data_IF_875706580152
#
_entry.id   IF_875706580152
#
_cell.length_a   1.000
_cell.length_b   1.000
_cell.length_c   1.000
_cell.angle_alpha   90.00
_cell.angle_beta   90.00
_cell.angle_gamma   90.00
#
_symmetry.space_group_name_H-M   'P 1'
#
loop_
_entity.id
_entity.type
_entity.pdbx_description
1 polymer ?
#
# COMPACT_ATOMS: atom_id res chain seq x y z
N UNK A 1 11.20 -3.33 -18.98
CA UNK A 1 10.79 -2.87 -17.19
C UNK A 1 11.34 -1.56 -17.21
N UNK A 2 9.76 -0.71 -17.40
CA UNK A 2 10.07 0.88 -17.62
C UNK A 2 10.85 1.18 -15.93
N UNK A 3 11.54 2.78 -16.52
CA UNK A 3 11.94 3.11 -15.71
C UNK A 3 11.46 3.71 -14.24
N UNK A 4 10.16 4.13 -14.17
CA UNK A 4 9.41 3.95 -13.37
C UNK A 4 9.27 2.92 -12.33
N UNK A 5 8.67 1.67 -12.72
CA UNK A 5 8.76 0.68 -12.31
C UNK A 5 9.57 -0.39 -11.85
N UNK A 6 11.14 0.13 -12.14
CA UNK A 6 12.13 -0.19 -11.59
C UNK A 6 12.79 0.48 -10.36
N UNK A 7 12.07 2.11 -10.64
CA UNK A 7 11.64 2.93 -9.42
C UNK A 7 11.21 2.58 -8.11
N UNK A 8 9.87 1.90 -8.45
CA UNK A 8 8.88 1.52 -7.80
C UNK A 8 9.35 0.48 -6.39
N UNK A 9 10.21 -0.55 -7.69
CA UNK A 9 10.25 -1.73 -7.34
C UNK A 9 11.43 -1.85 -6.01
N UNK A 10 12.30 -1.07 -6.27
CA UNK A 10 13.44 -1.02 -5.20
C UNK A 10 12.72 0.15 -4.22
N UNK A 11 11.77 0.80 -4.05
CA UNK A 11 10.83 1.64 -3.41
C UNK A 11 10.10 1.20 -2.55
N UNK A 12 9.38 -0.46 -3.09
CA UNK A 12 8.50 -1.36 -2.45
C UNK A 12 9.83 -2.39 -1.53
N UNK A 13 11.05 -2.82 -2.16
CA UNK A 13 11.79 -3.74 -1.61
C UNK A 13 12.23 -2.66 -0.44
N UNK A 14 12.52 -1.55 -0.55
CA UNK A 14 13.00 -0.43 0.83
C UNK A 14 12.27 -0.92 1.95
N UNK A 15 10.90 -0.36 1.96
CA UNK A 15 9.51 -0.32 2.15
C UNK A 15 9.24 -2.07 3.12
N UNK A 16 9.06 -2.69 2.68
CA UNK A 16 8.41 -3.95 2.80
C UNK A 16 9.23 -5.28 2.66
N UNK A 17 10.48 -5.43 2.49
CA UNK A 17 10.92 -6.68 2.43
C UNK A 17 11.42 -6.58 4.07
N UNK A 18 11.07 -8.26 4.09
CA UNK A 18 11.22 -8.90 5.49
C UNK A 18 10.41 -8.44 6.68
N UNK A 19 10.10 -6.92 6.39
CA UNK A 19 9.67 -6.52 7.61
C UNK A 19 7.98 -7.34 8.36
N UNK A 20 7.93 -6.95 9.49
CA UNK A 20 6.85 -7.52 10.11
C UNK A 20 5.83 -6.60 10.46
N UNK A 21 4.49 -6.17 10.02
CA UNK A 21 3.98 -5.26 10.28
C UNK A 21 2.96 -5.62 11.61
N UNK A 22 2.89 -4.66 12.50
CA UNK A 22 1.90 -4.93 13.58
C UNK A 22 0.57 -4.36 13.90
N UNK A 23 0.45 -2.85 12.98
CA UNK A 23 -0.62 -2.38 12.83
C UNK A 23 -0.69 -1.48 11.58
N UNK A 24 -2.21 -1.24 11.11
CA UNK A 24 -2.65 -0.19 10.21
C UNK A 24 -3.04 1.04 10.94
N UNK A 25 -2.54 1.80 11.06
CA UNK A 25 -3.16 3.66 11.48
C UNK A 25 -4.10 4.14 10.32
N UNK A 26 -5.01 4.35 10.77
CA UNK A 26 -6.14 5.43 9.83
C UNK A 26 -5.86 6.46 10.74
N UNK A 27 -5.53 7.89 9.99
CA UNK A 27 -5.86 9.13 10.46
C UNK A 27 -7.29 9.68 10.59
N UNK A 28 -8.22 10.36 11.58
CA UNK A 28 -9.04 10.83 11.60
C UNK A 28 -9.06 12.61 11.48
N UNK A 29 -10.04 13.36 11.15
CA UNK A 29 -9.60 14.71 11.48
C UNK A 29 -10.42 14.81 12.65
N UNK A 30 -9.73 15.61 13.70
CA UNK A 30 -10.28 16.08 15.21
C UNK A 30 -11.74 16.51 15.42
N UNK A 31 -11.73 17.81 14.18
CA UNK A 31 -12.53 17.71 14.35
C UNK A 31 -14.56 17.68 13.99
N UNK A 32 -14.33 16.32 13.10
CA UNK A 32 -15.85 15.90 12.56
C UNK A 32 -15.53 14.18 12.59
N UNK A 33 -14.32 14.12 13.18
CA UNK A 33 -13.78 12.59 13.28
C UNK A 33 -13.95 11.77 12.11
N UNK A 34 -14.01 12.16 10.79
CA UNK A 34 -14.09 11.50 9.33
C UNK A 34 -12.48 11.14 9.15
N UNK A 35 -12.30 9.46 8.65
CA UNK A 35 -11.27 9.24 8.61
C UNK A 35 -10.65 9.70 6.83
N UNK A 36 -9.21 10.36 7.25
CA UNK A 36 -8.95 10.64 5.47
C UNK A 36 -8.07 9.48 5.10
N UNK A 37 -9.02 8.90 3.79
CA UNK A 37 -9.13 8.59 3.14
C UNK A 37 -8.02 8.16 2.14
N UNK A 38 -7.00 9.33 1.38
CA UNK A 38 -5.54 9.44 1.00
C UNK A 38 -4.94 9.71 1.44
N UNK A 39 -4.37 9.33 2.96
CA UNK A 39 -3.50 8.66 4.07
C UNK A 39 -3.85 7.43 4.80
N UNK A 40 -3.07 6.03 4.80
CA UNK A 40 -2.67 5.20 5.91
C UNK A 40 -0.83 5.27 6.49
N UNK A 41 -1.20 5.05 7.71
CA UNK A 41 0.39 4.45 8.39
C UNK A 41 0.51 3.09 8.16
N UNK A 42 1.10 2.30 8.14
CA UNK A 42 1.86 1.01 8.60
C UNK A 42 2.79 0.83 9.82
N UNK A 43 2.67 0.44 11.03
CA UNK A 43 3.44 0.45 12.03
C UNK A 43 4.12 -1.08 11.91
N UNK A 44 5.41 -1.07 12.24
CA UNK A 44 6.37 -1.84 12.25
C UNK A 44 6.34 -3.10 13.42
N UNK A 45 6.62 -4.28 13.83
CA UNK A 45 7.13 -4.61 15.14
C UNK A 45 8.14 -3.76 16.04
N UNK A 46 9.35 -2.97 15.26
CA UNK A 46 10.33 -2.68 15.58
C UNK A 46 9.88 -1.44 16.16
N UNK A 47 8.72 -0.87 15.47
CA UNK A 47 8.13 0.66 15.67
C UNK A 47 8.60 1.64 14.81
N UNK A 48 9.25 1.01 13.91
CA UNK A 48 9.17 2.07 12.35
C UNK A 48 7.64 2.13 12.05
N UNK A 49 8.13 3.27 11.14
CA UNK A 49 6.59 3.81 10.04
C UNK A 49 6.61 3.69 8.47
N UNK A 50 5.50 3.01 8.26
CA UNK A 50 5.33 3.54 6.59
C UNK A 50 4.13 4.19 6.21
N UNK A 51 4.40 5.35 6.34
CA UNK A 51 3.23 6.30 5.96
C UNK A 51 3.40 6.32 3.80
N UNK A 52 1.78 6.41 3.60
CA UNK A 52 1.55 6.13 2.62
C UNK A 52 0.34 7.24 2.15
N UNK A 53 0.66 8.23 0.96
CA UNK A 53 -0.42 9.08 0.58
C UNK A 53 -0.36 9.12 -0.77
N UNK A 54 -1.75 9.45 -0.80
CA UNK A 54 -1.86 9.37 -2.83
C UNK A 54 -2.56 11.40 -2.56
N UNK A 55 -2.00 11.43 -3.84
CA UNK A 55 -3.32 12.58 -4.41
C UNK A 55 -2.83 12.94 -6.06
N UNK A 56 -3.42 12.16 -6.57
CA UNK A 56 -3.44 12.33 -7.96
C UNK A 56 -2.92 10.39 -8.23
N UNK A 57 -2.08 10.59 -9.23
CA UNK A 57 -1.85 9.22 -9.87
C UNK A 57 -0.74 8.20 -8.87
N UNK A 58 0.15 8.59 -8.67
CA UNK A 58 1.19 8.26 -7.58
C UNK A 58 1.48 8.33 -6.17
N UNK A 59 1.66 6.66 -5.35
CA UNK A 59 1.33 6.95 -3.78
C UNK A 59 2.99 7.59 -3.89
N UNK A 60 2.90 8.31 -2.83
CA UNK A 60 4.09 8.87 -1.70
C UNK A 60 4.46 8.01 -0.74
N UNK A 61 5.74 8.11 -0.66
CA UNK A 61 5.69 7.15 0.61
C UNK A 61 6.92 7.78 2.08
N UNK A 62 6.58 7.59 2.99
CA UNK A 62 7.78 8.07 3.96
C UNK A 62 7.80 7.20 4.98
N UNK A 63 9.21 7.43 6.40
CA UNK A 63 9.67 6.29 7.16
C UNK A 63 9.24 7.20 8.26
N UNK A 64 8.75 8.63 7.88
CA UNK A 64 8.38 8.65 9.07
C UNK A 64 6.99 9.11 9.78
N UNK A 65 6.54 9.17 10.89
CA UNK A 65 5.44 9.11 11.95
C UNK A 65 4.88 10.78 11.47
N UNK A 66 3.78 10.85 11.36
CA UNK A 66 3.05 12.27 10.87
C UNK A 66 3.39 13.61 12.16
N UNK A 67 3.65 13.16 13.46
CA UNK A 67 4.30 13.76 14.04
C UNK A 67 5.21 14.00 14.35
N UNK A 68 6.48 13.52 13.73
CA UNK A 68 8.11 13.76 14.18
C UNK A 68 7.69 14.19 12.80
N UNK A 69 6.79 14.11 11.58
CA UNK A 69 7.72 14.97 9.79
C UNK A 69 6.74 14.77 9.82
N UNK A 70 6.01 15.55 9.20
CA UNK A 70 5.26 15.90 8.56
C UNK A 70 5.14 16.34 6.41
N UNK A 71 5.74 14.69 6.12
CA UNK A 71 6.43 14.89 4.77
C UNK A 71 5.00 14.96 4.04
N UNK A 72 4.11 14.57 4.23
CA UNK A 72 2.52 14.29 3.41
C UNK A 72 1.80 16.36 3.31
N UNK A 73 2.09 17.02 4.55
CA UNK A 73 1.74 18.45 4.30
C UNK A 73 0.22 18.36 4.74
N UNK A 74 -0.37 17.44 5.90
CA UNK A 74 -1.43 17.33 6.28
C UNK A 74 -2.09 18.44 6.89
N UNK A 75 -0.92 18.61 7.84
CA UNK A 75 -1.24 19.82 8.68
C UNK A 75 -1.23 21.39 8.07
N UNK A 76 -1.51 21.84 7.04
CA UNK A 76 -1.39 23.01 6.14
C UNK A 76 -2.92 22.53 6.14
N UNK A 77 -4.12 21.62 5.81
CA UNK A 77 -5.27 21.69 5.88
C UNK A 77 -6.34 21.28 6.88
N UNK A 78 -5.58 20.38 7.97
CA UNK A 78 -5.87 19.93 9.47
C UNK A 78 -5.38 20.68 10.45
N UNK A 79 -6.13 20.66 11.44
CA UNK A 79 -5.76 21.53 12.81
C UNK A 79 -5.27 20.58 13.01
N UNK A 80 -5.99 19.30 13.45
CA UNK A 80 -5.44 18.02 14.34
C UNK A 80 -5.80 16.75 13.86
N UNK A 81 -4.89 16.25 14.23
CA UNK A 81 -5.42 14.61 13.73
C UNK A 81 -5.77 13.96 14.51
N UNK A 82 -5.99 12.65 14.57
CA UNK A 82 -6.50 11.71 15.54
C UNK A 82 -6.32 9.93 14.90
N UNK A 83 -4.94 8.93 15.84
CA UNK A 83 -4.42 8.21 15.11
C UNK A 83 -5.69 6.77 15.48
N UNK A 84 -6.36 6.25 14.81
CA UNK A 84 -7.18 4.46 14.90
C UNK A 84 -6.02 3.84 14.29
N UNK A 85 -6.15 2.81 15.37
CA UNK A 85 -5.15 1.90 15.15
C UNK A 85 -5.86 0.29 15.46
N UNK A 86 -5.23 -0.33 14.18
CA UNK A 86 -6.10 -1.32 14.04
C UNK A 86 -5.09 -3.04 13.98
N UNK A 87 -5.14 -3.42 14.40
CA UNK A 87 -4.10 -4.66 14.53
C UNK A 87 -4.24 -5.93 13.34
N UNK A 88 -2.92 -6.00 12.94
CA UNK A 88 -2.89 -6.92 11.52
C UNK A 88 -1.43 -8.02 11.72
N UNK A 89 -0.92 -8.60 12.69
CA UNK A 89 0.36 -8.90 13.20
C UNK A 89 0.67 -9.98 11.50
N UNK A 90 1.57 -9.56 10.84
CA UNK A 90 2.20 -10.85 10.03
C UNK A 90 3.18 -10.32 9.51
N UNK A 91 4.61 -11.50 9.05
CA UNK A 91 5.73 -11.00 8.27
C UNK A 91 5.25 -11.42 6.76
N UNK A 92 6.03 -9.89 6.39
CA UNK A 92 6.04 -10.01 4.48
C UNK A 92 6.67 -10.92 4.52
N UNK A 93 6.24 -12.11 3.17
CA UNK A 93 7.09 -12.80 2.73
C UNK A 93 6.66 -13.17 1.43
N UNK A 94 5.65 -12.19 1.01
CA UNK A 94 4.69 -12.25 -0.07
C UNK A 94 4.64 -10.84 -0.67
N UNK A 95 5.20 -10.09 -1.58
CA UNK A 95 4.70 -8.87 -2.47
C UNK A 95 4.61 -8.68 -3.61
N UNK A 96 3.20 -8.52 -4.22
CA UNK A 96 2.46 -8.42 -5.22
C UNK A 96 2.26 -6.88 -5.96
N UNK A 97 2.84 -6.27 -6.70
CA UNK A 97 2.40 -5.27 -7.11
C UNK A 97 1.75 -5.14 -8.75
N UNK A 98 0.68 -4.34 -8.81
CA UNK A 98 -0.44 -4.10 -9.70
C UNK A 98 -0.12 -3.36 -10.66
N UNK A 99 0.09 -2.74 -11.82
CA UNK A 99 0.45 -1.61 -12.74
C UNK A 99 -0.78 -1.88 -13.78
N UNK A 100 -1.72 -0.50 -14.13
CA UNK A 100 -2.17 -0.29 -15.36
C UNK A 100 -0.93 -0.99 -16.42
N UNK A 101 -1.80 -1.28 -17.51
CA UNK A 101 -0.90 -1.96 -18.54
C UNK A 101 -1.24 -0.59 -19.58
N UNK A 102 -1.89 -0.09 -19.42
CA UNK A 102 -2.31 1.51 -20.34
C UNK A 102 -1.49 2.93 -20.15
N UNK A 103 -1.37 2.68 -18.47
CA UNK A 103 -0.66 4.28 -18.05
C UNK A 103 0.57 3.43 -16.80
N UNK A 104 1.54 4.00 -17.05
CA UNK A 104 2.52 3.86 -15.84
C UNK A 104 2.13 4.22 -14.46
N UNK A 105 1.48 3.90 -13.82
CA UNK A 105 0.57 4.11 -12.41
C UNK A 105 0.51 2.67 -11.53
N UNK A 106 0.60 2.67 -10.41
CA UNK A 106 0.59 1.72 -9.64
C UNK A 106 -0.75 2.01 -8.84
N UNK A 107 -1.73 0.85 -9.68
CA UNK A 107 -3.43 0.81 -8.87
C UNK A 107 -3.28 -0.05 -7.71
N UNK A 108 -2.48 -1.09 -7.09
CA UNK A 108 -2.03 -1.46 -5.87
C UNK A 108 -1.38 -1.90 -5.29
N UNK A 109 -0.70 -2.77 -4.31
CA UNK A 109 -0.30 -3.93 -3.97
C UNK A 109 -0.60 -4.80 -2.80
N UNK A 110 -0.39 -5.85 -3.13
CA UNK A 110 -0.68 -6.88 -1.90
C UNK A 110 0.33 -7.68 -0.93
N UNK A 111 0.49 -7.55 0.02
CA UNK A 111 1.04 -8.55 1.23
C UNK A 111 0.28 -9.45 1.63
N UNK A 112 1.64 -10.68 1.89
CA UNK A 112 1.05 -11.64 2.95
C UNK A 112 2.32 -12.18 3.36
N UNK A 113 2.43 -13.16 4.60
CA UNK A 113 2.68 -14.00 5.02
C UNK A 113 3.12 -15.26 3.76
N UNK A 114 3.61 -16.24 3.92
CA UNK A 114 4.09 -17.25 3.51
C UNK A 114 3.00 -18.28 2.90
N UNK A 115 2.31 -18.29 3.89
CA UNK A 115 1.03 -19.46 3.95
C UNK A 115 -0.06 -18.73 3.61
N UNK A 116 -0.31 -17.36 3.69
CA UNK A 116 -1.23 -16.23 2.48
C UNK A 116 -2.72 -16.52 3.70
N UNK A 117 -2.16 -16.76 4.98
CA UNK A 117 -3.32 -16.60 6.35
C UNK A 117 -3.50 -15.17 7.40
N UNK A 118 -2.68 -14.58 6.63
CA UNK A 118 -2.58 -13.01 6.76
C UNK A 118 -1.97 -12.41 5.64
N UNK A 119 -3.14 -11.36 4.94
CA UNK A 119 -2.45 -10.73 4.28
C UNK A 119 -3.39 -9.32 4.46
N UNK A 120 -2.46 -8.37 3.53
CA UNK A 120 -3.08 -6.93 3.04
C UNK A 120 -3.10 -6.32 1.47
N UNK A 121 -3.95 -6.12 1.30
CA UNK A 121 -4.61 -5.34 -0.11
C UNK A 121 -4.50 -4.31 0.27
N UNK A 122 -3.86 -3.19 -1.10
CA UNK A 122 -3.84 -1.83 -0.75
C UNK A 122 -4.21 -1.03 -2.15
N UNK A 123 -5.28 -0.50 -2.26
CA UNK A 123 -5.78 -0.28 -3.57
C UNK A 123 -5.36 1.53 -3.79
N UNK A 124 -4.88 1.95 -4.91
CA UNK A 124 -5.01 3.27 -4.97
C UNK A 124 -6.04 3.37 -5.85
N UNK A 125 -7.34 4.36 -5.72
CA UNK A 125 -8.26 5.24 -6.83
C UNK A 125 -7.98 6.75 -6.53
N UNK A 126 -6.70 7.10 -7.76
CA UNK A 126 -6.72 8.87 -7.74
C UNK A 126 -6.86 9.43 -6.80
N UNK A 127 -7.66 9.62 -5.41
CA UNK A 127 -7.48 10.35 -4.63
C UNK A 127 -7.78 9.86 -2.98
N UNK A 128 -8.33 7.89 -2.99
CA UNK A 128 -8.37 7.23 -1.90
C UNK A 128 -7.69 6.14 -2.29
N UNK A 129 -7.07 5.92 -0.94
CA UNK A 129 -6.34 4.23 -0.49
C UNK A 129 -8.06 3.57 0.33
N UNK A 130 -8.33 2.66 -0.59
CA UNK A 130 -9.29 1.31 -0.35
C UNK A 130 -8.19 0.40 0.85
N UNK A 131 -8.21 -0.37 1.79
CA UNK A 131 -7.37 -1.74 2.43
C UNK A 131 -8.08 -2.40 2.48
N UNK A 132 -8.11 -3.87 2.26
CA UNK A 132 -8.57 -5.20 2.50
C UNK A 132 -7.94 -6.20 3.09
N UNK A 133 -8.01 -6.74 4.07
CA UNK A 133 -7.51 -7.64 4.79
C UNK A 133 -7.96 -9.20 4.68
N UNK A 134 -6.86 -10.05 4.88
CA UNK A 134 -7.24 -12.01 4.56
C UNK A 134 -7.92 -11.77 3.38
N UNK A 135 -7.52 -11.35 2.43
CA UNK A 135 -8.30 -11.24 1.25
C UNK A 135 -6.96 -12.52 0.25
N UNK A 136 -7.63 -13.22 -0.51
CA UNK A 136 -7.01 -14.04 -1.42
C UNK A 136 -6.34 -13.30 -2.64
N UNK A 137 -5.43 -13.85 -3.34
CA UNK A 137 -4.87 -13.37 -4.34
C UNK A 137 -5.92 -13.40 -5.70
N UNK A 138 -7.15 -14.25 -5.84
CA UNK A 138 -7.95 -14.54 -6.98
C UNK A 138 -8.55 -13.31 -6.46
N UNK A 139 -9.02 -13.34 -4.91
CA UNK A 139 -10.20 -12.51 -4.93
C UNK A 139 -9.51 -10.53 -5.18
N UNK A 140 -8.02 -10.41 -5.07
CA UNK A 140 -7.57 -9.08 -5.07
C UNK A 140 -7.45 -9.03 -6.38
N UNK A 141 -7.14 -10.18 -7.39
CA UNK A 141 -7.62 -10.16 -8.75
C UNK A 141 -9.21 -9.39 -9.17
N UNK A 142 -9.78 -10.48 -8.68
CA UNK A 142 -11.20 -9.66 -9.44
C UNK A 142 -11.25 -8.52 -8.89
N UNK A 143 -11.03 -7.53 -7.65
CA UNK A 143 -11.57 -6.32 -7.58
C UNK A 143 -10.61 -5.52 -8.62
N UNK A 144 -9.61 -6.17 -8.66
CA UNK A 144 -8.97 -5.12 -9.81
C UNK A 144 -9.51 -5.08 -11.51
N UNK A 145 -9.62 -6.29 -11.51
CA UNK A 145 -10.69 -6.66 -12.58
C UNK A 145 -11.66 -5.88 -12.83
N UNK A 146 -12.67 -5.75 -11.73
CA UNK A 146 -13.88 -5.02 -12.07
C UNK A 146 -13.62 -3.89 -11.64
N UNK A 147 -12.87 -3.10 -10.89
CA UNK A 147 -12.31 -1.51 -10.89
C UNK A 147 -11.85 -1.05 -12.15
N UNK A 148 -10.88 -1.38 -12.88
CA UNK A 148 -10.16 -1.30 -14.32
C UNK A 148 -10.13 -2.17 -15.49
N UNK A 149 -11.84 -2.69 -15.48
CA UNK A 149 -11.49 -3.84 -16.49
C UNK A 149 -11.54 -3.37 -17.72
N UNK A 150 -11.50 -2.13 -18.17
CA UNK A 150 -10.90 -1.45 -19.50
C UNK A 150 -9.36 -1.72 -19.82
N UNK A 151 -8.08 -1.52 -18.83
CA UNK A 151 -7.22 -1.19 -19.06
C UNK A 151 -5.96 -2.06 -19.05
N UNK A 152 -6.65 -3.25 -18.84
CA UNK A 152 -5.51 -4.30 -18.06
C UNK A 152 -4.45 -4.09 -16.96
N UNK A 153 -3.95 -4.73 -16.34
CA UNK A 153 -2.92 -4.98 -15.37
C UNK A 153 -1.77 -5.60 -15.65
N UNK A 154 -0.33 -5.05 -14.94
CA UNK A 154 0.62 -6.04 -15.61
C UNK A 154 1.02 -6.28 -13.69
N UNK A 155 1.51 -7.67 -13.41
CA UNK A 155 1.69 -7.49 -12.35
C UNK A 155 3.35 -8.19 -11.91
N UNK A 156 3.87 -7.33 -11.11
CA UNK A 156 5.18 -8.33 -10.23
C UNK A 156 4.98 -8.71 -9.13
N UNK A 157 6.20 -9.96 -8.72
CA UNK A 157 5.81 -10.43 -7.87
C UNK A 157 6.96 -10.73 -7.29
N UNK A 158 6.86 -11.01 -5.75
CA UNK A 158 8.69 -11.01 -5.33
C UNK A 158 8.08 -12.35 -4.04
N UNK A 159 8.64 -13.05 -3.64
CA UNK A 159 8.57 -13.86 -2.80
C UNK A 159 9.81 -14.09 -1.76
N UNK A 160 10.30 -14.11 -0.36
CA UNK A 160 10.95 -13.93 0.20
C UNK A 160 12.45 -14.56 -0.29
N UNK A 161 12.31 -15.29 -0.94
CA UNK A 161 13.39 -16.22 -1.36
C UNK A 161 14.00 -16.08 -2.82
N UNK A 162 13.08 -15.24 -3.52
CA UNK A 162 13.06 -15.34 -5.06
C UNK A 162 13.45 -13.64 -5.64
N UNK A 163 14.00 -13.99 -6.40
CA UNK A 163 13.97 -11.81 -6.87
C UNK A 163 12.72 -11.90 -7.57
N UNK A 164 12.49 -10.70 -8.66
CA UNK A 164 11.18 -9.77 -8.72
C UNK A 164 10.64 -10.92 -9.92
N UNK A 165 9.88 -11.47 -10.32
CA UNK A 165 9.53 -12.06 -11.27
C UNK A 165 8.22 -11.25 -12.10
N UNK A 166 8.17 -11.20 -13.29
CA UNK A 166 6.70 -10.31 -14.18
C UNK A 166 6.22 -11.69 -14.51
N UNK A 167 4.92 -11.24 -13.98
CA UNK A 167 3.46 -11.96 -14.02
C UNK A 167 2.69 -11.38 -15.56
N UNK A 168 2.50 -11.29 -16.87
CA UNK A 168 1.55 -10.47 -17.24
C UNK A 168 0.30 -11.63 -17.42
N UNK A 169 -0.80 -10.77 -16.73
CA UNK A 169 -2.15 -11.42 -17.15
C UNK A 169 -2.51 -10.70 -18.12
N UNK A 170 -3.39 -10.98 -18.87
CA UNK A 170 -3.89 -11.09 -19.66
C UNK A 170 -5.13 -10.42 -19.42
#
# INVERSE_FOLDING_TARGET
MDSYILSFIKKMSYFFEHKKISNIIYLHDEDDNERLDHVIFLETEDGDFIGIYIRGMNPHFSSNRIYDLDDFNLFANYERLIEHKENIIFKIEYVCLFFSSEYNELLGFYLSNKDISSSLFVLFSQDEIDVKKNYSKSDVIEIIKNKYSSEGFITYEKKSESGWEDLKIE
#
